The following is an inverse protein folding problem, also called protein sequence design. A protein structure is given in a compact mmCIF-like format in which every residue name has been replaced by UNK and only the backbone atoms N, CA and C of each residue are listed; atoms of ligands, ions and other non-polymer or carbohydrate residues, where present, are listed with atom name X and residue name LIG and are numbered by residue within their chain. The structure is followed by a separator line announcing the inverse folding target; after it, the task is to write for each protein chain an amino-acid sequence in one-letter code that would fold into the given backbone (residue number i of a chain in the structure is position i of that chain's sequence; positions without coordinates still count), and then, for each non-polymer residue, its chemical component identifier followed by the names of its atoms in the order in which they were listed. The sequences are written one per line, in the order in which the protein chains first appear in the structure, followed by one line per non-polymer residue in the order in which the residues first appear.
data_IF_231289221298
#
_entry.id   IF_231289221298
#
_cell.length_a   1.000
_cell.length_b   1.000
_cell.length_c   1.000
_cell.angle_alpha   90.00
_cell.angle_beta   90.00
_cell.angle_gamma   90.00
#
_symmetry.space_group_name_H-M   'P 1'
#
loop_
_entity.id
_entity.type
_entity.pdbx_description
1 polymer ?
#
# COMPACT_ATOMS: atom_id res chain seq x y z
N UNK A 1 5.04 -11.52 -0.34
CA UNK A 1 3.60 -11.82 0.04
C UNK A 1 2.41 -10.70 -0.74
N UNK A 2 3.67 -9.77 -1.44
CA UNK A 2 2.57 -8.82 -2.74
C UNK A 2 1.67 -9.57 -3.42
N UNK A 3 1.99 -10.81 -4.36
CA UNK A 3 1.51 -11.46 -4.98
C UNK A 3 -0.33 -12.12 -5.34
N UNK A 4 -0.07 -12.41 -3.47
CA UNK A 4 -1.77 -12.61 -3.34
C UNK A 4 -2.67 -11.60 -3.00
N UNK A 5 -2.00 -10.55 -2.47
CA UNK A 5 -2.60 -9.11 -2.58
C UNK A 5 -3.01 -8.83 -3.91
N UNK A 6 -2.17 -8.82 -4.99
CA UNK A 6 -2.53 -8.19 -6.33
C UNK A 6 -3.62 -9.26 -6.85
N UNK A 7 -3.53 -10.54 -6.50
CA UNK A 7 -4.62 -11.34 -7.40
C UNK A 7 -6.30 -10.99 -6.78
N UNK A 8 -5.82 -10.82 -5.54
CA UNK A 8 -7.16 -10.00 -5.25
C UNK A 8 -7.38 -8.92 -5.45
N UNK A 9 -6.88 -8.16 -5.41
CA UNK A 9 -6.91 -6.84 -6.41
C UNK A 9 -7.51 -6.83 -7.45
N UNK A 10 -7.10 -7.65 -8.11
CA UNK A 10 -7.61 -8.04 -9.95
C UNK A 10 -9.03 -8.27 -9.73
N UNK A 11 -9.14 -9.37 -8.67
CA UNK A 11 -10.37 -9.87 -8.09
C UNK A 11 -11.51 -8.97 -7.90
N UNK A 12 -11.23 -7.77 -7.75
CA UNK A 12 -12.20 -6.89 -7.12
C UNK A 12 -12.67 -6.71 -5.27
N UNK A 13 -11.88 -7.90 -4.84
CA UNK A 13 -11.66 -8.38 -3.51
C UNK A 13 -10.72 -7.58 -2.70
N UNK A 14 -11.02 -5.98 -2.69
CA UNK A 14 -10.05 -4.95 -2.25
C UNK A 14 -9.74 -4.73 -0.54
N UNK A 15 -10.58 -5.25 0.09
CA UNK A 15 -10.49 -5.21 1.39
C UNK A 15 -9.84 -6.35 1.91
N UNK A 16 -9.90 -7.62 0.97
CA UNK A 16 -8.69 -8.60 1.00
C UNK A 16 -7.76 -8.76 0.48
N UNK A 17 -7.44 -8.14 -0.25
CA UNK A 17 -6.01 -7.42 -0.92
C UNK A 17 -5.34 -6.16 0.01
N UNK A 18 -6.04 -5.49 0.98
CA UNK A 18 -5.44 -4.81 1.98
C UNK A 18 -4.63 -5.28 2.83
N UNK A 19 -5.74 -6.47 3.51
CA UNK A 19 -4.62 -7.40 4.28
C UNK A 19 -4.07 -8.00 3.67
N UNK A 20 -3.64 -8.25 2.72
CA UNK A 20 -2.41 -9.15 2.20
C UNK A 20 -1.10 -8.19 2.12
N UNK A 21 -1.54 -7.18 1.49
CA UNK A 21 -0.59 -5.54 1.72
C UNK A 21 -0.13 -5.57 3.10
N UNK A 22 -1.13 -5.42 4.09
CA UNK A 22 -0.82 -5.04 5.55
C UNK A 22 -0.19 -5.78 6.61
N UNK A 23 0.04 -7.33 5.82
CA UNK A 23 1.16 -8.48 5.89
C UNK A 23 2.08 -8.12 5.79
N UNK A 24 2.47 -7.81 4.65
CA UNK A 24 3.51 -7.45 3.07
C UNK A 24 4.15 -6.36 4.03
N UNK A 25 3.47 -4.85 4.58
CA UNK A 25 3.88 -3.94 4.97
C UNK A 25 4.58 -4.24 6.48
N UNK A 26 3.81 -5.00 7.05
CA UNK A 26 3.81 -5.75 8.81
C UNK A 26 5.52 -6.28 8.90
N UNK A 27 5.93 -6.99 7.46
CA UNK A 27 7.33 -7.88 7.50
C UNK A 27 8.32 -7.15 6.65
N UNK A 28 8.19 -5.94 6.06
CA UNK A 28 9.09 -4.76 5.55
C UNK A 28 8.15 -3.85 5.22
N UNK A 29 8.33 -3.12 6.36
CA UNK A 29 7.66 -1.42 6.03
C UNK A 29 8.48 -0.65 5.25
N UNK A 30 9.46 -0.94 4.57
CA UNK A 30 9.86 -0.34 3.81
C UNK A 30 9.90 -0.51 1.92
N UNK A 31 8.72 -1.33 2.07
CA UNK A 31 8.07 -2.02 1.17
C UNK A 31 7.44 -0.97 0.05
N UNK A 32 7.90 -0.39 -0.57
CA UNK A 32 7.18 1.14 -1.34
C UNK A 32 6.00 0.16 -2.00
N UNK A 33 5.91 -0.69 -3.31
CA UNK A 33 5.01 -1.49 -3.58
C UNK A 33 3.99 -1.79 -2.61
N UNK A 34 3.81 -1.87 -1.45
CA UNK A 34 3.07 -2.15 -0.39
C UNK A 34 1.46 -1.56 -0.32
N UNK A 35 2.54 -0.48 0.32
CA UNK A 35 2.27 0.88 0.27
C UNK A 35 1.13 1.54 -0.80
N UNK A 36 1.59 1.45 -1.82
CA UNK A 36 1.10 1.98 -3.25
C UNK A 36 0.20 1.28 -3.40
N UNK A 37 0.05 -0.45 -3.33
CA UNK A 37 -1.20 -1.09 -3.36
C UNK A 37 -2.35 -1.18 -2.78
N UNK A 38 -1.68 -1.05 -1.88
CA UNK A 38 -3.00 -0.53 -0.53
C UNK A 38 -3.35 0.76 -0.62
N UNK A 39 -2.67 1.71 -0.74
CA UNK A 39 -3.21 2.89 -1.30
C UNK A 39 -4.21 2.83 -2.21
N UNK A 40 -3.86 2.02 -3.23
CA UNK A 40 -4.83 2.00 -4.30
C UNK A 40 -5.93 1.25 -3.95
N UNK A 41 -5.88 0.20 -2.91
CA UNK A 41 -7.22 -0.27 -3.18
C UNK A 41 -8.40 0.13 -2.13
N UNK A 42 -7.64 1.05 -0.87
CA UNK A 42 -8.26 2.15 0.25
C UNK A 42 -9.24 2.78 -1.14
N UNK A 43 -8.51 3.50 -1.95
CA UNK A 43 -9.50 4.67 -3.04
C UNK A 43 -10.51 3.83 -3.82
N UNK A 44 -10.26 2.46 -4.40
CA UNK A 44 -11.61 1.93 -4.98
C UNK A 44 -12.37 1.37 -3.66
N UNK A 45 -12.25 1.52 -2.56
CA UNK A 45 -13.51 0.80 -1.16
C UNK A 45 -13.82 2.29 -1.17
N UNK A 46 -13.66 3.87 -1.36
CA UNK A 46 -13.85 5.10 -1.11
C UNK A 46 -13.76 5.34 0.06
N UNK A 47 -12.37 4.83 0.60
CA UNK A 47 -11.74 5.50 1.63
C UNK A 47 -10.27 6.31 1.54
N UNK A 48 -10.45 7.18 0.64
CA UNK A 48 -9.26 8.02 0.45
C UNK A 48 -8.41 8.45 1.39
N UNK A 49 -8.84 8.71 2.85
CA UNK A 49 -8.26 9.44 3.38
C UNK A 49 -7.32 8.53 4.07
N UNK A 50 -8.07 6.83 4.51
CA UNK A 50 -6.25 5.88 4.51
C UNK A 50 -5.38 5.93 3.28
N UNK A 51 -5.58 5.87 1.64
CA UNK A 51 -5.18 6.22 0.73
C UNK A 51 -4.32 7.14 0.89
N UNK A 52 -4.58 8.36 1.09
CA UNK A 52 -3.76 9.49 1.38
C UNK A 52 -2.76 9.18 2.87
N UNK A 53 -2.63 8.58 3.68
CA UNK A 53 -2.01 8.28 5.16
C UNK A 53 -0.96 7.55 4.13
N UNK A 54 -1.31 6.06 3.47
CA UNK A 54 -0.65 5.32 2.79
C UNK A 54 0.68 5.64 1.88
N UNK A 55 -0.01 7.16 1.02
CA UNK A 55 1.08 7.89 0.66
C UNK A 55 1.89 8.30 0.83
N UNK A 56 1.83 9.34 2.21
CA UNK A 56 2.24 10.01 3.11
C UNK A 56 3.64 9.53 3.21
N UNK A 57 3.36 8.14 3.94
CA UNK A 57 4.13 7.51 4.22
C UNK A 57 4.84 6.92 3.08
N UNK A 58 4.70 6.59 2.10
CA UNK A 58 5.38 6.46 0.86
C UNK A 58 6.42 7.69 0.68
N UNK A 59 5.72 8.94 0.48
CA UNK A 59 6.70 10.31 0.52
C UNK A 59 7.47 10.49 1.25
N UNK A 60 7.47 9.93 2.85
CA UNK A 60 8.09 9.84 4.22
C UNK A 60 9.40 8.48 4.06
N UNK A 61 9.19 7.92 3.10
CA UNK A 61 10.05 6.47 3.10
C UNK A 61 11.26 7.04 1.63
N UNK A 62 11.36 8.05 1.47
CA UNK A 62 11.95 8.57 0.40
C UNK A 62 12.57 10.16 0.76
N UNK A 63 13.43 10.99 1.43
CA UNK A 63 14.11 11.87 0.15
C UNK A 63 15.24 11.13 0.85
N UNK A 64 15.87 9.97 0.24
CA UNK A 64 17.52 9.88 -0.04
C UNK A 64 17.64 9.65 -1.07
N UNK A 65 16.85 10.44 -1.82
CA UNK A 65 17.19 11.39 -3.20
C UNK A 65 17.00 12.74 -1.90
N UNK A 66 18.42 13.04 -1.59
CA UNK A 66 18.77 14.37 -0.73
C UNK A 66 17.62 15.32 0.11
N UNK A 67 18.28 15.48 1.02
CA UNK A 67 19.23 16.39 1.66
C UNK A 67 20.42 16.87 2.11
N UNK A 68 20.95 17.49 0.89
CA UNK A 68 22.76 17.51 1.46
C UNK A 68 23.66 17.63 0.15
#
# INVERSE_FOLDING_TARGET
MTSRGMERFEEGKFQEAIDQFTKAIALDPNHAEAWQRRAEAYAQLGRPKQAEDDRRHLQGLDPSSSPG
#
